data_IF_097293750567
#
_entry.id   IF_097293750567
#
_cell.length_a   1.000
_cell.length_b   1.000
_cell.length_c   1.000
_cell.angle_alpha   90.00
_cell.angle_beta   90.00
_cell.angle_gamma   90.00
#
_symmetry.space_group_name_H-M   'P 1'
#
loop_
_entity.id
_entity.type
_entity.pdbx_description
1 polymer ?
#
# COMPACT_ATOMS: atom_id res chain seq x y z
N UNK A 1 -33.47 2.61 2.19
CA UNK A 1 -32.82 3.51 1.08
C UNK A 1 -32.53 4.83 1.69
N UNK A 2 -31.83 5.00 1.51
CA UNK A 2 -30.83 6.26 1.86
C UNK A 2 -31.00 7.02 0.34
N UNK A 3 -31.50 8.11 0.73
CA UNK A 3 -31.24 9.23 -0.28
C UNK A 3 -30.42 9.67 -0.53
N UNK A 4 -29.40 9.97 -1.91
CA UNK A 4 -28.06 10.34 -1.95
C UNK A 4 -28.44 12.17 -2.38
N UNK A 5 -28.08 13.12 -1.20
CA UNK A 5 -28.54 14.49 -1.09
C UNK A 5 -28.10 15.49 -2.74
N UNK A 6 -29.09 16.06 -3.18
CA UNK A 6 -28.92 16.53 -4.25
C UNK A 6 -27.67 18.10 -3.94
N UNK A 7 -27.26 18.49 -4.87
CA UNK A 7 -26.21 20.00 -4.31
C UNK A 7 -27.39 21.12 -4.09
N UNK A 8 -26.67 21.48 -2.92
CA UNK A 8 -26.98 22.49 -2.23
C UNK A 8 -27.34 22.67 -0.56
N UNK A 9 -26.75 21.64 0.00
CA UNK A 9 -26.70 21.81 1.65
C UNK A 9 -24.88 21.34 2.01
N UNK A 10 -24.43 22.19 1.26
CA UNK A 10 -22.70 21.80 1.73
C UNK A 10 -22.20 22.38 2.51
N UNK A 11 -23.10 22.47 3.92
CA UNK A 11 -22.43 22.95 5.17
C UNK A 11 -23.33 22.36 6.39
N UNK A 12 -22.16 21.28 6.95
CA UNK A 12 -21.86 20.47 7.52
C UNK A 12 -20.51 19.21 7.94
N UNK A 13 -19.53 19.57 6.55
CA UNK A 13 -18.56 18.97 6.43
C UNK A 13 -17.41 19.05 6.58
N UNK A 14 -16.35 18.76 7.12
CA UNK A 14 -15.08 19.25 7.08
C UNK A 14 -14.35 19.27 5.78
N UNK A 15 -13.84 19.91 5.82
CA UNK A 15 -13.32 20.03 4.01
C UNK A 15 -11.83 19.93 3.83
N UNK A 16 -11.73 18.53 3.92
CA UNK A 16 -10.50 17.67 4.14
C UNK A 16 -9.78 17.69 2.58
N UNK A 17 -8.75 18.01 2.40
CA UNK A 17 -7.97 17.86 1.00
C UNK A 17 -7.59 16.81 0.53
N UNK A 18 -6.71 16.20 1.27
CA UNK A 18 -5.58 14.34 1.25
C UNK A 18 -5.23 14.27 2.32
N UNK A 19 -4.74 13.01 2.39
CA UNK A 19 -4.08 12.28 3.80
C UNK A 19 -2.38 13.53 3.72
N UNK A 20 -2.19 13.89 4.81
CA UNK A 20 -1.19 14.43 5.08
C UNK A 20 0.71 14.14 4.89
N UNK A 21 0.14 12.77 6.14
CA UNK A 21 1.16 12.24 6.75
C UNK A 21 0.71 10.74 7.73
N UNK A 22 1.60 9.38 7.43
CA UNK A 22 1.21 8.74 8.98
C UNK A 22 2.46 8.80 9.75
N UNK A 23 1.51 8.64 11.14
CA UNK A 23 3.18 8.53 12.19
C UNK A 23 2.71 7.46 12.48
N UNK A 24 3.62 6.53 12.67
CA UNK A 24 4.19 4.97 12.44
C UNK A 24 4.77 4.77 13.64
N UNK A 25 4.23 4.24 15.15
CA UNK A 25 5.16 3.54 16.41
C UNK A 25 6.18 2.71 16.12
N UNK A 26 7.44 2.66 16.71
CA UNK A 26 8.36 1.77 16.58
C UNK A 26 8.66 1.81 17.80
N UNK A 27 9.50 0.18 17.73
CA UNK A 27 10.45 0.14 19.27
C UNK A 27 11.83 0.84 19.04
N UNK A 28 12.42 0.77 18.12
CA UNK A 28 13.70 1.34 18.54
C UNK A 28 13.44 2.26 17.02
N UNK A 29 13.59 3.01 16.90
CA UNK A 29 13.73 4.43 16.54
C UNK A 29 15.07 4.57 14.63
N UNK A 30 16.17 4.11 15.65
CA UNK A 30 17.26 3.83 14.83
C UNK A 30 17.15 2.86 13.72
N UNK A 31 17.12 1.66 14.41
CA UNK A 31 16.60 0.71 13.18
C UNK A 31 15.45 0.96 12.23
N UNK A 32 14.27 1.44 13.08
CA UNK A 32 13.17 1.19 12.10
C UNK A 32 13.81 2.86 11.03
N UNK A 33 14.24 3.58 11.13
CA UNK A 33 15.24 4.91 10.58
C UNK A 33 15.82 4.25 9.18
N UNK A 34 16.76 3.24 9.78
CA UNK A 34 17.33 2.52 8.60
C UNK A 34 16.53 1.83 7.76
N UNK A 35 15.46 1.00 8.25
CA UNK A 35 15.00 0.32 7.49
C UNK A 35 13.96 1.72 6.11
N UNK A 36 13.36 2.31 6.62
CA UNK A 36 12.79 3.33 5.80
C UNK A 36 13.46 4.24 4.99
N UNK A 37 14.99 4.64 5.37
CA UNK A 37 16.01 5.03 4.83
C UNK A 37 16.43 3.99 3.79
N UNK A 38 17.22 2.93 3.96
CA UNK A 38 18.46 2.27 3.08
C UNK A 38 17.58 0.90 2.24
N UNK A 39 16.02 0.68 3.21
CA UNK A 39 15.48 -0.43 1.83
C UNK A 39 14.24 0.55 1.78
N UNK A 40 13.12 1.62 1.72
CA UNK A 40 12.31 1.80 1.36
C UNK A 40 12.97 3.17 0.76
N UNK A 41 14.08 3.55 0.29
CA UNK A 41 14.29 5.03 -0.26
C UNK A 41 13.93 6.42 0.05
N UNK A 42 13.45 6.49 1.72
CA UNK A 42 12.74 7.26 2.45
C UNK A 42 13.83 8.29 3.00
N UNK A 43 13.08 9.85 2.64
CA UNK A 43 14.39 10.89 3.31
C UNK A 43 14.08 11.51 4.74
N UNK A 44 14.91 11.79 5.02
CA UNK A 44 14.40 12.44 6.75
C UNK A 44 14.45 13.96 6.27
N UNK A 45 13.58 13.94 6.33
CA UNK A 45 13.02 15.63 6.73
C UNK A 45 13.59 16.75 7.69
N UNK A 46 13.28 15.89 9.03
CA UNK A 46 13.55 16.63 10.29
C UNK A 46 13.66 15.45 11.23
N UNK A 47 14.73 15.80 12.27
CA UNK A 47 14.95 14.98 13.53
C UNK A 47 14.78 15.65 14.80
N UNK A 48 13.62 14.86 15.36
CA UNK A 48 12.95 16.02 16.65
C UNK A 48 13.51 15.27 18.09
N UNK A 49 14.98 14.92 18.39
CA UNK A 49 15.23 14.29 20.09
C UNK A 49 14.46 15.16 20.94
N UNK A 50 14.15 16.68 20.89
CA UNK A 50 13.39 17.18 21.87
C UNK A 50 12.37 16.72 22.32
N UNK A 51 11.08 16.24 21.38
CA UNK A 51 10.02 16.48 21.83
C UNK A 51 9.37 14.86 21.18
N UNK A 52 10.06 14.27 21.90
CA UNK A 52 9.46 12.80 22.15
C UNK A 52 10.32 11.97 21.14
N UNK A 53 11.67 12.17 20.59
CA UNK A 53 12.52 11.71 19.66
C UNK A 53 11.82 11.17 18.43
N UNK A 54 11.26 11.93 17.56
CA UNK A 54 10.24 11.73 16.01
C UNK A 54 11.66 11.71 15.03
N UNK A 55 11.14 11.13 13.65
CA UNK A 55 11.77 11.44 12.78
C UNK A 55 10.86 11.76 11.67
N UNK A 56 10.78 12.88 10.74
CA UNK A 56 9.89 12.91 9.76
C UNK A 56 10.33 12.72 8.52
N UNK A 57 10.13 11.95 8.04
CA UNK A 57 10.38 11.64 6.61
C UNK A 57 9.29 11.42 5.45
N UNK A 58 9.99 11.88 4.14
CA UNK A 58 9.22 12.44 2.75
C UNK A 58 9.51 11.09 1.96
N UNK A 59 8.83 10.58 1.32
CA UNK A 59 9.20 9.87 -0.14
C UNK A 59 9.91 11.13 -1.29
N UNK A 60 10.71 10.62 -1.32
CA UNK A 60 12.03 11.67 -1.87
C UNK A 60 11.70 12.05 -3.12
N UNK A 61 10.29 11.81 -4.00
CA UNK A 61 9.82 12.47 -5.06
C UNK A 61 8.42 12.96 -5.31
N UNK A 62 8.13 13.24 -3.72
CA UNK A 62 6.67 14.33 -3.88
C UNK A 62 6.66 15.59 -4.68
N UNK A 63 5.75 15.27 -5.14
CA UNK A 63 5.43 16.84 -6.27
C UNK A 63 3.97 16.88 -5.57
N UNK A 64 3.93 17.11 -4.29
CA UNK A 64 2.73 17.33 -3.86
C UNK A 64 3.39 18.97 -2.78
N UNK A 65 4.73 18.96 -2.39
CA UNK A 65 4.99 19.62 -1.80
C UNK A 65 4.53 19.56 -0.46
N UNK A 66 4.47 18.94 0.28
CA UNK A 66 4.18 18.12 1.47
C UNK A 66 5.52 18.26 2.65
N UNK A 67 5.30 18.89 3.70
CA UNK A 67 7.05 18.99 4.57
C UNK A 67 7.55 17.52 4.97
N UNK A 68 6.17 16.50 4.89
CA UNK A 68 6.79 15.53 5.58
C UNK A 68 5.31 14.09 5.21
N UNK A 69 5.85 13.00 4.43
CA UNK A 69 5.02 12.02 4.61
C UNK A 69 4.68 11.20 5.47
N UNK A 70 5.70 10.17 6.06
CA UNK A 70 5.94 9.74 6.98
C UNK A 70 6.58 9.64 8.44
N UNK A 71 5.81 9.30 9.38
CA UNK A 71 6.98 9.96 10.68
C UNK A 71 7.45 8.81 11.98
N UNK A 72 8.46 8.77 11.93
CA UNK A 72 8.73 7.65 13.12
C UNK A 72 8.18 7.91 14.34
N UNK A 73 7.97 7.87 15.41
CA UNK A 73 7.75 7.76 16.97
C UNK A 73 7.54 6.46 17.80
N UNK A 74 8.99 6.71 18.16
CA UNK A 74 9.15 5.40 19.34
C UNK A 74 8.14 5.55 20.72
N UNK A 75 7.95 4.56 20.71
CA UNK A 75 7.39 4.09 22.33
C UNK A 75 8.16 4.44 23.32
N UNK A 76 7.63 4.53 24.25
CA UNK A 76 7.87 4.83 26.30
C UNK A 76 8.85 4.20 26.02
N UNK A 77 8.22 2.75 26.47
CA UNK A 77 9.35 1.43 26.73
C UNK A 77 9.26 0.37 25.71
N UNK A 78 10.11 0.28 24.94
CA UNK A 78 10.45 -1.30 23.62
C UNK A 78 9.83 -2.51 24.42
N UNK A 79 9.84 -2.89 25.63
CA UNK A 79 10.09 -3.77 26.41
C UNK A 79 8.48 -4.31 26.35
N UNK A 80 7.96 -3.32 26.85
CA UNK A 80 6.33 -3.35 26.83
C UNK A 80 5.29 -3.24 25.87
N UNK A 81 5.74 -2.68 24.90
CA UNK A 81 4.99 -2.52 23.71
C UNK A 81 4.64 -3.78 23.36
N UNK A 82 3.46 -3.67 22.77
CA UNK A 82 2.59 -4.61 21.81
C UNK A 82 3.17 -4.39 20.52
N UNK A 83 2.95 -5.72 19.74
CA UNK A 83 3.01 -5.90 18.35
C UNK A 83 1.94 -5.27 17.56
N UNK A 84 2.16 -5.05 16.46
CA UNK A 84 0.83 -4.35 15.52
C UNK A 84 -0.72 -5.34 15.84
N UNK A 85 -1.83 -4.56 15.07
CA UNK A 85 -3.19 -5.65 15.23
C UNK A 85 -2.92 -6.67 14.13
N UNK A 86 -3.15 -7.82 14.61
CA UNK A 86 -3.92 -8.82 13.64
C UNK A 86 -4.60 -8.72 12.56
N UNK A 87 -5.28 -9.28 12.58
CA UNK A 87 -6.23 -9.47 11.25
C UNK A 87 -7.44 -9.49 11.89
N UNK A 88 -7.45 -9.45 12.92
CA UNK A 88 -8.90 -9.48 14.03
C UNK A 88 -8.68 -8.38 14.75
N UNK A 89 -7.73 -7.56 14.76
CA UNK A 89 -7.53 -6.46 15.62
C UNK A 89 -7.93 -5.09 15.34
N UNK A 90 -8.56 -4.74 15.86
CA UNK A 90 -9.04 -3.31 15.88
C UNK A 90 -7.64 -2.04 15.51
N UNK A 91 -7.67 -1.35 14.34
CA UNK A 91 -6.52 -0.42 13.63
C UNK A 91 -6.06 -0.26 12.37
N UNK A 92 -5.25 -0.11 11.89
CA UNK A 92 -4.61 0.12 10.36
C UNK A 92 -4.54 -1.47 10.51
N UNK A 93 -4.51 -2.15 8.46
CA UNK A 93 -4.57 -2.76 8.19
C UNK A 93 -3.03 -3.17 7.50
N UNK A 94 -2.64 -2.13 6.79
CA UNK A 94 -1.18 -2.14 5.90
C UNK A 94 -1.32 -0.67 5.84
N UNK A 95 -0.42 0.02 5.22
CA UNK A 95 0.10 1.19 4.57
C UNK A 95 0.32 1.20 3.27
N UNK A 96 -0.08 1.44 2.20
CA UNK A 96 -0.04 1.19 1.13
C UNK A 96 1.05 2.48 0.54
N UNK A 97 1.92 2.25 -0.88
CA UNK A 97 2.93 2.76 -0.80
C UNK A 97 3.04 2.71 -2.64
N UNK A 98 2.67 3.95 -3.27
CA UNK A 98 2.15 3.82 -5.03
C UNK A 98 3.52 3.42 -5.85
N UNK A 99 3.94 3.00 -6.58
CA UNK A 99 5.11 3.40 -7.39
C UNK A 99 4.24 3.38 -8.95
N UNK A 100 5.29 4.43 -9.81
CA UNK A 100 4.40 4.57 -10.91
C UNK A 100 4.69 3.74 -12.17
N UNK A 101 5.15 2.97 -12.10
CA UNK A 101 5.39 1.94 -13.27
C UNK A 101 5.75 0.21 -12.73
N UNK A 102 4.86 -0.79 -13.48
CA UNK A 102 5.09 -2.27 -13.32
C UNK A 102 6.51 -2.35 -13.00
N UNK A 103 7.25 -2.08 -13.86
CA UNK A 103 8.85 -2.30 -14.04
C UNK A 103 9.51 -1.74 -12.66
N UNK A 104 9.15 -0.48 -11.86
CA UNK A 104 9.42 -0.05 -10.89
C UNK A 104 8.77 -0.93 -9.05
N UNK A 105 7.93 -1.39 -9.64
CA UNK A 105 7.35 -2.69 -9.00
C UNK A 105 8.12 -4.17 -8.67
N UNK A 106 8.51 -4.27 -9.98
CA UNK A 106 9.76 -5.23 -9.80
C UNK A 106 10.73 -4.59 -9.09
N UNK A 107 11.68 -3.68 -9.95
CA UNK A 107 12.84 -3.16 -8.65
C UNK A 107 12.34 -3.11 -7.40
N UNK A 108 11.14 -2.70 -6.88
CA UNK A 108 11.29 -2.77 -5.56
C UNK A 108 11.21 -4.13 -4.77
N UNK A 109 10.14 -4.91 -5.44
CA UNK A 109 10.64 -5.97 -5.10
C UNK A 109 12.12 -6.91 -5.25
N UNK A 110 12.87 -6.44 -6.15
CA UNK A 110 13.82 -7.24 -6.17
C UNK A 110 15.22 -6.77 -4.82
N UNK A 111 14.61 -5.30 -5.13
CA UNK A 111 15.78 -4.83 -3.62
C UNK A 111 15.28 -5.09 -2.36
N UNK A 112 13.85 -5.07 -1.70
CA UNK A 112 13.34 -5.76 -0.77
C UNK A 112 13.90 -7.19 -0.60
N UNK A 113 14.09 -8.36 -1.73
CA UNK A 113 15.01 -9.42 -1.65
C UNK A 113 15.91 -9.22 -1.50
N UNK A 114 17.03 -8.52 -2.04
CA UNK A 114 18.40 -8.54 -1.58
C UNK A 114 18.81 -7.95 -0.46
N UNK A 115 18.02 -7.21 0.14
CA UNK A 115 18.27 -6.71 1.82
C UNK A 115 17.71 -8.11 3.01
N UNK A 116 16.71 -9.13 2.34
CA UNK A 116 16.56 -9.86 3.01
C UNK A 116 15.25 -9.92 3.87
N UNK A 117 14.47 -8.98 3.12
CA UNK A 117 13.09 -8.88 3.67
C UNK A 117 12.13 -9.95 3.00
N UNK A 118 11.16 -10.44 3.96
CA UNK A 118 10.40 -11.64 3.56
C UNK A 118 9.19 -11.02 2.56
N UNK A 119 8.67 -10.85 1.61
CA UNK A 119 7.76 -11.06 0.91
C UNK A 119 6.52 -11.77 1.52
N UNK A 120 5.48 -11.17 2.04
CA UNK A 120 4.40 -12.28 2.35
C UNK A 120 3.91 -12.49 1.54
N UNK A 121 3.11 -11.83 0.61
CA UNK A 121 2.24 -12.09 -0.62
C UNK A 121 2.40 -11.73 -1.95
N UNK A 122 2.31 -11.69 -3.74
CA UNK A 122 2.45 -11.08 -4.22
C UNK A 122 0.74 -11.12 -4.91
N UNK A 123 0.08 -9.87 -5.13
CA UNK A 123 -1.35 -10.20 -5.31
C UNK A 123 -1.07 -9.20 -6.58
N UNK A 124 -2.45 -9.75 -7.17
CA UNK A 124 -2.92 -9.11 -8.08
C UNK A 124 -4.39 -9.40 -8.09
N UNK A 125 -4.64 -7.58 -7.57
CA UNK A 125 -6.37 -7.59 -7.59
C UNK A 125 -6.39 -6.99 -9.09
N UNK A 126 -7.71 -6.59 -9.27
CA UNK A 126 -8.70 -6.45 -10.57
C UNK A 126 -7.50 -4.58 -11.34
N UNK A 127 -7.15 -4.25 -10.05
CA UNK A 127 -7.05 -3.07 -10.53
C UNK A 127 -5.54 -2.51 -10.46
N UNK A 128 -4.82 -3.56 -9.61
CA UNK A 128 -3.08 -3.15 -9.57
C UNK A 128 -2.70 -4.30 -9.00
N UNK A 129 -1.24 -4.36 -8.99
CA UNK A 129 -0.68 -5.71 -8.33
C UNK A 129 0.58 -4.64 -7.14
N UNK A 130 0.34 -5.83 -6.19
CA UNK A 130 0.67 -5.64 -4.67
C UNK A 130 1.90 -6.21 -4.51
N UNK A 131 2.72 -6.01 -3.41
CA UNK A 131 3.73 -6.43 -3.01
C UNK A 131 3.52 -6.37 -1.29
N UNK A 132 3.22 -7.41 -0.54
CA UNK A 132 2.99 -7.37 0.99
C UNK A 132 4.18 -7.83 1.59
N UNK A 133 4.54 -7.08 3.09
CA UNK A 133 5.61 -7.45 3.44
C UNK A 133 5.45 -6.39 5.10
N UNK A 134 6.18 -6.88 5.83
CA UNK A 134 6.54 -6.69 6.74
C UNK A 134 7.97 -5.47 7.37
N UNK A 135 7.57 -4.57 8.25
CA UNK A 135 8.60 -3.28 8.81
C UNK A 135 9.65 -4.56 9.68
N UNK A 136 10.90 -3.91 10.39
CA UNK A 136 11.39 -4.94 11.49
C UNK A 136 10.49 -5.19 12.66
N UNK A 137 9.13 -4.48 13.48
CA UNK A 137 8.06 -4.35 14.42
C UNK A 137 7.25 -5.28 13.71
N UNK A 138 7.10 -5.86 12.47
CA UNK A 138 5.92 -6.27 11.97
C UNK A 138 4.45 -5.16 11.27
N UNK A 139 4.66 -4.16 11.39
CA UNK A 139 3.95 -3.19 10.72
C UNK A 139 4.12 -3.43 8.89
N UNK A 140 2.81 -3.33 8.59
CA UNK A 140 2.07 -3.84 7.26
C UNK A 140 2.12 -2.88 6.61
N UNK A 141 2.97 -3.11 5.40
CA UNK A 141 3.27 -2.40 4.35
C UNK A 141 2.91 -2.64 3.17
N UNK A 142 2.29 -2.48 2.21
CA UNK A 142 2.09 -1.97 0.70
C UNK A 142 2.99 -1.51 -0.31
N UNK A 143 3.28 -2.49 -0.84
CA UNK A 143 3.89 -1.67 -2.33
C UNK A 143 3.21 -2.07 -3.72
N UNK A 144 2.32 -0.89 -3.99
CA UNK A 144 2.02 -1.45 -5.13
C UNK A 144 2.03 -0.41 -6.48
N UNK A 145 1.40 -1.40 -7.48
CA UNK A 145 1.25 -0.43 -8.81
C UNK A 145 -0.43 -0.39 -9.39
N UNK A 146 -0.54 0.59 -9.32
CA UNK A 146 -2.43 0.93 -9.80
C UNK A 146 -2.34 1.20 -11.55
N UNK A 147 -3.30 -0.09 -11.82
CA UNK A 147 -3.62 0.54 -13.60
C UNK A 147 -3.93 1.35 -13.94
N UNK A 148 -3.58 2.34 -14.69
CA UNK A 148 -4.22 3.23 -15.65
C UNK A 148 -6.57 3.50 -15.29
N UNK A 149 -6.38 2.15 -15.51
CA UNK A 149 -7.78 1.79 -15.18
C UNK A 149 -8.43 1.58 -14.07
N UNK A 150 -7.87 1.80 -12.93
CA UNK A 150 -7.98 1.35 -11.90
C UNK A 150 -9.55 2.02 -11.26
N UNK A 151 -9.27 3.46 -11.66
CA UNK A 151 -10.46 4.46 -11.22
C UNK A 151 -11.58 4.38 -12.61
N UNK A 152 -11.84 3.48 -13.37
CA UNK A 152 -12.62 2.94 -14.02
C UNK A 152 -13.47 2.22 -13.21
N UNK A 153 -12.33 0.70 -13.48
CA UNK A 153 -12.60 -0.39 -12.27
C UNK A 153 -13.32 -0.41 -10.69
N UNK A 154 -13.12 0.38 -10.82
CA UNK A 154 -14.32 1.00 -9.08
C UNK A 154 -15.20 1.55 -9.29
N UNK A 155 -15.19 2.18 -10.05
CA UNK A 155 -16.90 2.80 -10.57
C UNK A 155 -17.90 1.64 -11.18
N UNK A 156 -16.92 0.74 -11.98
CA UNK A 156 -18.02 -0.03 -12.57
C UNK A 156 -18.10 -1.55 -11.87
N UNK A 157 -17.58 -1.60 -11.00
CA UNK A 157 -17.07 -3.21 -10.13
C UNK A 157 -16.31 -3.06 -10.36
N UNK A 158 -15.37 -3.09 -9.66
CA UNK A 158 -14.05 -4.24 -9.53
C UNK A 158 -13.91 -5.59 -9.80
N UNK A 159 -14.98 -6.11 -8.83
CA UNK A 159 -15.11 -7.80 -8.56
C UNK A 159 -13.57 -7.87 -7.56
N UNK A 160 -13.85 -8.39 -6.01
CA UNK A 160 -12.59 -8.27 -5.47
C UNK A 160 -12.10 -9.60 -5.54
N UNK A 161 -11.28 -10.06 -6.77
CA UNK A 161 -10.64 -11.06 -6.94
C UNK A 161 -9.09 -10.94 -7.08
N UNK A 162 -8.64 -11.82 -5.92
CA UNK A 162 -7.19 -11.72 -5.49
C UNK A 162 -6.42 -12.96 -6.56
N UNK A 163 -5.68 -12.73 -7.50
CA UNK A 163 -4.66 -13.57 -7.65
C UNK A 163 -3.09 -13.71 -7.17
N UNK A 164 -2.88 -14.79 -7.09
CA UNK A 164 -1.07 -14.90 -6.84
C UNK A 164 -0.41 -14.97 -8.12
N UNK A 165 0.30 -13.58 -8.30
CA UNK A 165 1.41 -13.57 -9.54
C UNK A 165 2.80 -13.23 -9.38
N UNK A 166 3.47 -13.33 -10.09
CA UNK A 166 4.46 -13.73 -10.28
C UNK A 166 5.28 -11.96 -11.50
N UNK A 167 6.58 -12.10 -11.33
CA UNK A 167 7.00 -11.07 -12.79
C UNK A 167 7.10 -11.46 -14.27
N UNK A 168 6.94 -12.99 -14.05
CA UNK A 168 6.65 -13.65 -15.62
C UNK A 168 5.52 -13.68 -16.25
N UNK A 169 4.42 -13.40 -15.23
CA UNK A 169 2.97 -13.21 -15.86
C UNK A 169 2.89 -11.99 -16.48
N UNK A 170 2.38 -11.54 -17.66
CA UNK A 170 1.75 -10.92 -18.34
C UNK A 170 0.45 -10.08 -18.08
N UNK A 171 1.19 -8.29 -17.49
CA UNK A 171 0.14 -7.77 -17.12
C UNK A 171 -0.77 -8.09 -17.90
N UNK A 172 -2.26 -7.67 -17.44
CA UNK A 172 -3.46 -8.02 -17.90
C UNK A 172 -3.83 -6.98 -18.71
N UNK A 173 -4.71 -7.59 -19.61
CA UNK A 173 -5.17 -6.56 -21.06
C UNK A 173 -6.09 -5.47 -20.79
N UNK A 174 -6.83 -5.54 -19.70
CA UNK A 174 -7.59 -4.40 -18.97
C UNK A 174 -6.82 -3.43 -17.92
N UNK A 175 -5.72 -4.02 -17.56
CA UNK A 175 -4.49 -2.92 -17.31
C UNK A 175 -4.85 -1.57 -17.76
N UNK A 176 -4.69 -1.27 -19.36
CA UNK A 176 -4.78 -0.26 -20.35
C UNK A 176 -5.34 -0.13 -20.75
N UNK A 177 -6.92 -1.06 -20.70
CA UNK A 177 -8.02 -0.35 -21.02
C UNK A 177 -9.23 -1.74 -20.86
N UNK A 178 -10.38 -1.29 -19.77
CA UNK A 178 -11.30 -1.96 -19.94
C UNK A 178 -12.62 -2.38 -20.47
N UNK A 179 -12.80 -3.68 -20.74
CA UNK A 179 -13.56 -4.06 -22.23
C UNK A 179 -14.99 -3.11 -21.69
N UNK A 180 -15.63 -3.31 -23.39
CA UNK A 180 -17.01 -3.41 -23.01
C UNK A 180 -17.91 -4.28 -22.56
N UNK A 181 -17.19 -5.52 -22.26
CA UNK A 181 -18.35 -6.57 -21.37
C UNK A 181 -17.53 -6.99 -20.48
N UNK A 182 -17.08 -5.61 -19.59
CA UNK A 182 -16.34 -5.74 -18.21
C UNK A 182 -17.29 -6.06 -17.48
N UNK A 183 -16.88 -7.50 -17.06
CA UNK A 183 -18.51 -8.53 -15.52
C UNK A 183 -17.32 -8.63 -15.10
N UNK A 184 -17.49 -8.23 -13.65
CA UNK A 184 -16.27 -8.32 -12.19
C UNK A 184 -16.41 -9.51 -11.95
N UNK A 185 -17.55 -10.86 -11.99
CA UNK A 185 -17.47 -11.75 -11.49
C UNK A 185 -16.96 -12.71 -12.56
N UNK A 186 -16.91 -12.10 -13.54
CA UNK A 186 -16.53 -13.27 -15.10
C UNK A 186 -15.34 -13.24 -15.78
N UNK A 187 -15.05 -11.66 -15.73
CA UNK A 187 -13.91 -11.12 -16.57
C UNK A 187 -12.65 -11.63 -16.17
N UNK A 188 -12.19 -11.08 -15.30
CA UNK A 188 -10.49 -11.36 -14.79
C UNK A 188 -10.74 -13.35 -14.41
N UNK A 189 -11.60 -13.66 -13.96
CA UNK A 189 -11.28 -14.99 -13.94
C UNK A 189 -10.95 -15.92 -15.30
N UNK A 190 -11.86 -15.32 -16.53
CA UNK A 190 -11.40 -15.72 -17.91
C UNK A 190 -10.01 -15.53 -18.34
N UNK A 191 -9.50 -14.61 -17.85
CA UNK A 191 -8.21 -14.75 -18.11
C UNK A 191 -6.84 -15.10 -17.12
N UNK A 192 -7.40 -15.72 -16.38
CA UNK A 192 -6.58 -15.73 -15.06
C UNK A 192 -6.97 -17.48 -15.02
N UNK A 193 -7.53 -18.48 -15.82
CA UNK A 193 -7.87 -19.46 -15.85
C UNK A 193 -6.51 -19.95 -17.22
N UNK A 194 -5.94 -19.03 -17.34
CA UNK A 194 -4.32 -19.51 -18.84
C UNK A 194 -3.14 -19.80 -18.03
N UNK A 195 -3.04 -18.75 -17.11
CA UNK A 195 -1.84 -18.16 -16.46
C UNK A 195 -1.51 -18.21 -15.11
N UNK A 196 -2.27 -18.20 -14.25
CA UNK A 196 -2.31 -17.87 -12.74
C UNK A 196 -2.66 -18.78 -12.04
N UNK A 197 -2.55 -18.90 -10.62
CA UNK A 197 -2.25 -19.94 -9.62
C UNK A 197 -3.70 -18.98 -8.25
N UNK A 198 -4.62 -19.77 -8.67
CA UNK A 198 -5.88 -19.21 -7.24
C UNK A 198 -5.39 -19.17 -5.52
N UNK A 199 -5.39 -18.14 -5.14
CA UNK A 199 -5.29 -18.94 -3.67
C UNK A 199 -5.83 -19.58 -2.97
N UNK A 200 -6.68 -20.45 -3.46
CA UNK A 200 -7.23 -21.57 -3.32
C UNK A 200 -6.54 -22.81 -3.42
N UNK A 201 -5.56 -22.71 -4.44
CA UNK A 201 -5.07 -24.06 -4.71
C UNK A 201 -3.38 -24.17 -4.25
N UNK A 202 -2.93 -23.43 -3.04
CA UNK A 202 -2.21 -23.36 -1.90
C UNK A 202 -2.41 -23.28 -0.68
N UNK A 203 -3.71 -24.57 -0.30
CA UNK A 203 -3.79 -25.07 0.98
C UNK A 203 -3.25 -26.49 1.12
#
# INVERSE_FOLDING_TARGET
MLSIPTDGEDLMAIRLSRIGHVALRVRDLQRAKKFYTEVMGFKVAEEDPEHGNDVFMSLGHDDHNDGHTFDLVQVEDPQTASPPPDRNGVGYAHIAIKVDTHDNLKEAHDHLVSHSVTVDRMIEHANQRSIYFADPDGNRLEIYYEYPTARELFRRGRGDRDFIFTFDDPVPPWATGVPDDWDPETTAERYHRGTVRTMEQSS
#
